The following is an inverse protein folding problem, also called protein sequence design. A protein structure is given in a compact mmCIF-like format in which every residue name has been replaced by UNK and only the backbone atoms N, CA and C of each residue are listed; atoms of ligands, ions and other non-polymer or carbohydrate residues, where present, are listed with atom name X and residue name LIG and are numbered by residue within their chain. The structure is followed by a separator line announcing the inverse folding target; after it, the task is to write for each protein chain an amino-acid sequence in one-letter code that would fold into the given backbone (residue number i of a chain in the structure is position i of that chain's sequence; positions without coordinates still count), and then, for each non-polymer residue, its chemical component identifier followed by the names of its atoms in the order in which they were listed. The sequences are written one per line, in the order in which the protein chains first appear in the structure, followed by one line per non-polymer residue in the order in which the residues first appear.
data_IF_562577337072
#
_entry.id   IF_562577337072
#
_cell.length_a   1.000
_cell.length_b   1.000
_cell.length_c   1.000
_cell.angle_alpha   90.00
_cell.angle_beta   90.00
_cell.angle_gamma   90.00
#
_symmetry.space_group_name_H-M   'P 1'
#
loop_
_entity.id
_entity.type
_entity.pdbx_description
1 polymer ?
#
# COMPACT_ATOMS: atom_id res chain seq x y z
N UNK A 1 23.62 -24.47 3.60
CA UNK A 1 22.53 -24.17 2.43
C UNK A 1 22.47 -23.73 1.52
N UNK A 2 22.26 -23.91 0.15
CA UNK A 2 22.38 -22.42 -0.62
C UNK A 2 21.37 -22.11 -0.67
N UNK A 3 21.26 -20.96 -1.12
CA UNK A 3 19.78 -19.65 -0.97
C UNK A 3 19.60 -18.99 -2.23
N UNK A 4 19.17 -18.39 -2.46
CA UNK A 4 19.01 -17.10 -3.51
C UNK A 4 18.93 -15.66 -2.73
N UNK A 5 19.10 -14.84 -2.75
CA UNK A 5 18.49 -13.33 -2.56
C UNK A 5 17.55 -12.60 -3.48
N UNK A 6 16.28 -12.67 -3.44
CA UNK A 6 15.15 -11.97 -3.80
C UNK A 6 15.01 -10.51 -3.73
N UNK A 7 15.84 -9.63 -3.70
CA UNK A 7 16.05 -8.72 -3.26
C UNK A 7 14.36 -7.75 -3.78
N UNK A 8 13.76 -8.01 -5.03
CA UNK A 8 12.12 -8.03 -5.07
C UNK A 8 11.37 -8.02 -3.95
N UNK A 9 11.17 -8.97 -4.02
CA UNK A 9 10.41 -9.44 -3.06
C UNK A 9 10.76 -9.96 -1.40
N UNK A 10 11.89 -8.96 -1.06
CA UNK A 10 12.14 -9.11 0.30
C UNK A 10 12.25 -9.94 0.64
N UNK A 11 12.94 -11.28 0.17
CA UNK A 11 13.32 -12.75 0.84
C UNK A 11 14.33 -13.29 0.18
N UNK A 12 14.29 -14.51 1.26
CA UNK A 12 15.31 -15.57 0.66
C UNK A 12 14.81 -16.79 0.21
N UNK A 13 15.62 -17.22 -1.24
CA UNK A 13 14.53 -18.27 -1.75
C UNK A 13 15.53 -19.52 -1.43
N UNK A 14 15.05 -20.20 -0.31
CA UNK A 14 15.58 -22.00 -0.96
C UNK A 14 14.20 -22.27 -1.77
N UNK A 15 15.57 -24.27 -2.16
CA UNK A 15 14.90 -25.09 -2.75
C UNK A 15 13.47 -25.26 -2.39
N UNK A 16 13.00 -25.42 -0.97
CA UNK A 16 11.48 -25.77 -0.68
C UNK A 16 10.13 -24.55 0.43
N UNK A 17 11.07 -23.87 0.46
CA UNK A 17 10.94 -22.60 1.32
C UNK A 17 10.90 -20.92 1.05
N UNK A 18 10.37 -20.38 1.27
CA UNK A 18 10.71 -18.67 0.88
C UNK A 18 11.29 -18.38 2.76
N UNK A 19 11.72 -17.33 2.64
CA UNK A 19 11.70 -16.54 3.93
C UNK A 19 11.95 -14.82 3.61
N UNK A 20 10.38 -14.79 4.06
CA UNK A 20 10.64 -13.22 4.08
C UNK A 20 11.21 -12.33 5.31
N UNK A 21 12.00 -11.64 4.72
CA UNK A 21 12.36 -10.45 5.47
C UNK A 21 11.80 -9.45 6.25
N UNK A 22 12.24 -9.27 7.56
CA UNK A 22 11.35 -8.92 8.80
C UNK A 22 12.30 -7.52 9.16
N UNK A 23 13.36 -6.88 8.57
CA UNK A 23 14.37 -6.59 8.89
C UNK A 23 14.46 -5.03 8.27
N UNK A 24 13.88 -4.06 9.05
CA UNK A 24 13.46 -2.83 8.92
C UNK A 24 14.65 -1.43 9.25
N UNK A 25 15.11 -0.61 8.86
CA UNK A 25 15.87 0.28 9.52
C UNK A 25 17.65 -0.01 9.77
N UNK A 26 17.66 -1.49 9.87
CA UNK A 26 19.15 -2.01 9.84
C UNK A 26 20.35 -0.87 8.85
N UNK A 27 19.94 -0.94 7.38
CA UNK A 27 21.33 -0.22 7.07
C UNK A 27 21.02 0.98 6.53
N UNK A 28 20.19 1.84 6.94
CA UNK A 28 19.62 2.98 7.05
C UNK A 28 19.78 4.06 5.58
N UNK A 29 19.89 5.27 5.33
CA UNK A 29 18.93 5.70 4.13
C UNK A 29 19.91 5.65 2.81
N UNK A 30 21.52 5.71 2.80
CA UNK A 30 22.50 5.73 2.15
C UNK A 30 22.43 7.39 2.11
N UNK A 31 23.74 7.78 0.71
CA UNK A 31 23.79 9.22 0.42
C UNK A 31 24.23 9.54 -1.01
N UNK A 32 23.25 8.56 -1.92
CA UNK A 32 23.06 8.45 -3.17
C UNK A 32 21.64 8.83 -3.52
N UNK A 33 21.80 10.56 -4.01
CA UNK A 33 20.44 10.73 -4.34
C UNK A 33 20.00 10.58 -6.26
N UNK A 34 18.78 9.92 -5.80
CA UNK A 34 17.91 9.84 -7.32
C UNK A 34 16.75 11.25 -6.86
N UNK A 35 16.42 11.33 -8.54
CA UNK A 35 15.22 12.16 -8.68
C UNK A 35 14.22 11.03 -8.85
N UNK A 36 13.03 11.73 -8.31
CA UNK A 36 11.99 10.73 -8.47
C UNK A 36 10.81 11.04 -8.22
N UNK A 37 9.33 10.59 -7.83
CA UNK A 37 8.40 10.84 -7.86
C UNK A 37 7.81 10.09 -6.50
N UNK A 38 6.61 10.76 -5.61
CA UNK A 38 6.13 10.80 -4.42
C UNK A 38 4.94 11.11 -4.31
N UNK A 39 4.00 10.35 -4.97
CA UNK A 39 2.56 10.13 -4.63
C UNK A 39 2.27 9.67 -3.22
N UNK A 40 1.02 10.42 -2.38
CA UNK A 40 1.24 10.20 -0.83
C UNK A 40 -0.42 11.00 -0.47
N UNK A 41 -0.97 10.40 0.48
CA UNK A 41 -2.31 11.22 0.65
C UNK A 41 -2.10 11.68 2.45
N UNK A 42 -2.88 12.53 2.41
CA UNK A 42 -2.72 13.10 4.60
C UNK A 42 -4.25 12.68 4.98
N UNK A 43 -3.90 12.47 5.51
CA UNK A 43 -5.20 11.15 6.92
C UNK A 43 -4.53 11.85 7.71
N UNK A 44 -6.44 12.35 8.53
CA UNK A 44 -6.41 12.86 10.16
C UNK A 44 -6.93 11.20 10.87
N UNK A 45 -6.49 11.59 12.57
CA UNK A 45 -7.41 11.12 13.21
C UNK A 45 -8.13 12.22 14.33
N UNK A 46 -8.67 11.76 15.52
CA UNK A 46 -9.09 12.81 16.14
C UNK A 46 -8.12 13.63 17.51
N UNK A 47 -6.49 13.62 16.86
CA UNK A 47 -5.23 13.69 17.49
C UNK A 47 -4.45 14.08 16.84
N UNK A 48 -4.13 13.82 15.91
CA UNK A 48 -3.58 14.27 14.73
C UNK A 48 -3.56 13.98 13.06
N UNK A 49 -2.25 14.32 12.51
CA UNK A 49 -2.60 14.20 10.99
C UNK A 49 -1.47 13.38 10.92
N UNK A 50 -1.35 12.48 9.66
CA UNK A 50 0.11 12.27 9.07
C UNK A 50 -0.10 11.88 7.51
N UNK A 51 0.87 11.76 7.24
CA UNK A 51 1.22 11.72 5.29
C UNK A 51 1.67 10.44 4.99
N UNK A 52 0.64 9.45 4.68
CA UNK A 52 1.00 8.38 4.05
C UNK A 52 1.50 8.03 2.89
N UNK A 53 2.73 7.36 2.65
CA UNK A 53 3.16 7.21 0.94
C UNK A 53 2.01 5.93 0.80
N UNK A 54 1.64 6.20 -0.85
CA UNK A 54 1.01 5.63 -1.85
C UNK A 54 2.07 5.20 -2.71
N UNK A 55 2.91 5.62 -3.36
CA UNK A 55 3.84 5.06 -4.62
C UNK A 55 5.17 5.87 -4.44
N UNK A 56 6.23 5.19 -4.68
CA UNK A 56 7.51 5.81 -4.85
C UNK A 56 7.62 5.16 -6.38
N UNK A 57 8.43 5.90 -6.98
CA UNK A 57 8.71 5.50 -8.37
C UNK A 57 10.20 6.32 -8.78
N UNK A 58 11.14 6.06 -9.33
CA UNK A 58 12.16 6.64 -10.41
C UNK A 58 11.70 6.27 -11.93
N UNK A 59 11.59 6.99 -12.78
CA UNK A 59 11.60 7.07 -14.47
C UNK A 59 13.04 6.49 -15.04
N UNK A 60 12.76 5.41 -15.71
CA UNK A 60 13.92 5.34 -16.38
C UNK A 60 13.54 5.50 -17.95
N UNK A 61 12.32 5.74 -18.38
CA UNK A 61 12.30 6.77 -19.59
C UNK A 61 11.28 7.82 -19.34
N UNK A 62 10.92 8.51 -20.31
CA UNK A 62 10.05 9.25 -20.55
C UNK A 62 8.68 8.81 -19.51
N UNK A 63 8.42 7.96 -20.21
CA UNK A 63 7.08 7.24 -20.16
C UNK A 63 6.85 5.48 -19.03
N UNK A 64 7.99 5.48 -18.83
CA UNK A 64 8.88 4.08 -17.92
C UNK A 64 9.06 4.16 -16.80
N UNK A 65 8.83 3.48 -15.64
CA UNK A 65 9.27 3.71 -14.61
C UNK A 65 10.08 2.15 -13.74
N UNK A 66 10.52 2.83 -12.69
CA UNK A 66 10.82 1.18 -11.33
C UNK A 66 10.18 2.15 -10.21
N UNK A 67 9.33 0.82 -9.63
CA UNK A 67 8.53 1.10 -8.30
C UNK A 67 9.23 0.66 -6.92
N UNK A 68 9.01 0.69 -6.02
CA UNK A 68 9.55 0.25 -4.37
C UNK A 68 8.56 0.35 -3.66
N UNK A 69 8.34 -1.06 -3.44
CA UNK A 69 7.58 -1.50 -1.82
C UNK A 69 8.02 -1.19 -1.00
N UNK A 70 7.41 -0.45 -0.46
CA UNK A 70 8.01 0.33 1.40
C UNK A 70 7.08 -0.46 2.09
N UNK A 71 7.57 -1.15 3.23
CA UNK A 71 7.10 -1.85 4.53
C UNK A 71 6.88 -1.21 5.64
N UNK A 72 7.72 -0.08 6.05
CA UNK A 72 7.24 0.64 7.16
C UNK A 72 8.09 2.41 7.01
N UNK A 73 7.05 3.25 7.81
CA UNK A 73 8.23 4.68 7.57
C UNK A 73 7.73 5.21 8.79
N UNK A 74 8.78 6.37 9.03
CA UNK A 74 8.74 7.41 10.35
C UNK A 74 7.52 8.27 10.31
N UNK A 75 7.27 8.84 11.33
CA UNK A 75 6.51 9.83 11.14
C UNK A 75 7.28 11.10 10.21
N UNK A 76 6.42 11.88 9.70
CA UNK A 76 7.02 12.57 8.45
C UNK A 76 7.41 14.15 9.23
N UNK A 77 8.67 14.90 8.83
CA UNK A 77 9.14 15.57 9.28
C UNK A 77 8.62 17.01 8.07
N UNK A 78 7.81 18.33 8.88
CA UNK A 78 7.61 19.27 7.94
C UNK A 78 8.19 20.16 8.34
N UNK A 79 8.42 21.05 7.60
CA UNK A 79 9.51 22.30 7.87
C UNK A 79 8.83 23.67 6.80
N UNK A 80 8.73 24.62 7.51
CA UNK A 80 8.20 26.03 6.71
C UNK A 80 8.95 27.02 6.73
N UNK A 81 9.69 27.43 5.83
CA UNK A 81 10.97 28.49 6.39
C UNK A 81 10.79 29.41 5.66
N UNK A 82 9.35 29.88 4.82
CA UNK A 82 8.74 31.07 4.04
C UNK A 82 7.04 30.45 3.69
N UNK A 83 6.16 31.07 2.65
CA UNK A 83 5.22 30.70 1.98
C UNK A 83 5.91 29.97 0.85
N UNK A 84 6.71 30.27 0.44
CA UNK A 84 7.03 29.68 -1.00
C UNK A 84 7.85 28.44 -0.68
N UNK A 85 8.81 28.52 0.56
CA UNK A 85 9.44 27.30 1.12
C UNK A 85 8.91 26.50 1.91
N UNK A 86 8.63 25.15 1.26
CA UNK A 86 7.72 24.25 2.52
C UNK A 86 8.08 22.91 1.99
N UNK A 87 8.74 22.37 2.96
CA UNK A 87 9.28 21.20 2.39
C UNK A 87 8.61 19.69 3.44
N UNK A 88 8.85 18.79 3.45
CA UNK A 88 8.45 17.37 3.98
C UNK A 88 9.62 16.39 3.45
N UNK A 89 9.66 15.62 4.69
CA UNK A 89 10.66 14.85 4.93
C UNK A 89 9.77 13.24 5.16
N UNK A 90 9.62 12.43 4.31
CA UNK A 90 9.62 10.82 4.83
C UNK A 90 10.90 10.23 4.86
N UNK A 91 10.89 9.26 5.89
CA UNK A 91 11.95 7.99 5.92
C UNK A 91 10.90 6.75 5.73
N UNK A 92 11.55 5.96 4.33
CA UNK A 92 10.44 4.32 4.20
C UNK A 92 11.45 3.53 4.27
N UNK A 93 11.03 2.34 4.86
CA UNK A 93 12.03 1.07 4.84
C UNK A 93 11.44 0.25 3.41
N UNK A 94 12.34 -0.43 2.96
CA UNK A 94 12.30 -1.44 1.65
C UNK A 94 13.22 -2.43 2.02
N UNK A 95 13.26 -3.35 1.11
CA UNK A 95 13.61 -4.71 0.78
C UNK A 95 15.05 -4.72 1.64
N UNK A 96 15.39 -5.63 2.66
CA UNK A 96 16.60 -5.99 2.93
C UNK A 96 17.15 -5.18 4.08
N UNK A 97 16.67 -4.48 4.62
CA UNK A 97 16.41 -3.31 5.68
C UNK A 97 17.01 -1.90 5.40
N UNK A 98 16.63 -1.58 4.15
CA UNK A 98 17.11 -0.33 3.68
C UNK A 98 16.38 0.51 3.93
N UNK A 99 16.41 1.60 4.26
CA UNK A 99 15.74 2.81 4.12
C UNK A 99 16.07 4.34 3.15
N UNK A 100 14.90 4.29 2.64
CA UNK A 100 15.03 5.31 2.01
C UNK A 100 14.44 6.89 2.16
N UNK A 101 15.17 8.11 2.54
CA UNK A 101 15.11 9.34 2.73
C UNK A 101 14.24 10.08 1.66
N UNK A 102 12.70 10.18 1.47
CA UNK A 102 12.60 11.00 0.46
C UNK A 102 11.94 12.33 1.03
N UNK A 103 12.87 13.37 0.10
CA UNK A 103 12.04 14.26 0.47
C UNK A 103 11.46 15.48 -0.78
N UNK A 104 10.49 15.87 0.12
CA UNK A 104 9.25 16.67 -0.84
C UNK A 104 9.59 18.02 -0.83
N UNK A 105 8.63 19.10 -1.99
CA UNK A 105 8.57 20.29 -1.47
C UNK A 105 7.12 20.66 -2.03
N UNK A 106 6.61 21.87 -1.81
CA UNK A 106 5.52 22.56 -1.93
C UNK A 106 5.43 23.09 -3.59
N UNK A 107 6.75 23.42 -3.91
CA UNK A 107 7.66 23.68 -5.67
C UNK A 107 7.77 22.07 -6.18
N UNK A 108 7.82 21.02 -5.87
CA UNK A 108 7.53 19.87 -6.74
C UNK A 108 6.26 19.20 -6.70
N UNK A 109 5.39 19.78 -6.28
CA UNK A 109 3.77 19.58 -6.38
C UNK A 109 3.57 19.48 -8.25
N UNK A 110 3.06 18.09 -8.79
CA UNK A 110 3.17 18.04 -10.05
C UNK A 110 1.33 17.78 -10.16
N UNK A 111 0.51 17.12 -9.61
CA UNK A 111 -1.07 16.77 -9.70
C UNK A 111 -1.44 16.18 -8.28
N UNK A 112 -2.84 16.65 -8.44
CA UNK A 112 -3.82 15.86 -7.21
C UNK A 112 -4.60 14.82 -8.24
N UNK A 113 -4.44 13.81 -7.49
CA UNK A 113 -5.54 12.75 -8.19
C UNK A 113 -6.83 12.83 -7.67
N UNK A 114 -7.83 11.86 -8.45
CA UNK A 114 -9.28 11.58 -7.94
C UNK A 114 -9.12 10.77 -6.56
N UNK A 115 -8.61 10.11 -6.36
CA UNK A 115 -8.33 8.81 -5.15
C UNK A 115 -7.47 9.90 -3.68
N UNK A 116 -7.67 11.49 -4.20
CA UNK A 116 -7.11 12.79 -3.05
C UNK A 116 -5.68 12.16 -2.46
N UNK A 117 -4.95 11.97 -3.62
CA UNK A 117 -3.58 11.62 -3.86
C UNK A 117 -3.03 12.54 -4.37
N UNK A 118 -1.80 13.15 -3.54
CA UNK A 118 -0.67 14.20 -4.16
C UNK A 118 0.13 13.36 -4.92
N UNK A 119 0.73 13.70 -5.88
CA UNK A 119 2.12 13.44 -6.35
C UNK A 119 3.04 14.94 -6.65
N UNK A 120 4.18 14.03 -6.02
CA UNK A 120 5.35 15.20 -5.99
C UNK A 120 6.51 14.54 -6.89
N UNK A 121 7.69 15.86 -7.24
CA UNK A 121 8.49 15.26 -7.66
C UNK A 121 9.44 15.82 -6.26
N UNK A 122 10.07 14.36 -6.14
CA UNK A 122 11.04 14.30 -5.24
C UNK A 122 12.75 14.19 -5.51
N UNK A 123 13.29 14.50 -4.25
CA UNK A 123 14.61 13.90 -4.23
C UNK A 123 14.66 11.75 -3.66
N UNK A 124 15.16 11.46 -3.49
CA UNK A 124 15.04 9.63 -3.03
C UNK A 124 16.62 9.71 -2.52
N UNK A 125 17.08 9.48 -1.54
CA UNK A 125 18.26 9.20 -1.11
C UNK A 125 18.12 7.74 -0.65
N UNK A 126 19.07 7.27 -1.26
CA UNK A 126 19.13 5.50 -1.22
C UNK A 126 20.75 5.02 -1.00
N UNK A 127 20.63 3.39 -1.17
CA UNK A 127 21.71 2.78 -1.55
C UNK A 127 22.07 3.20 -2.94
N UNK A 128 24.26 2.69 -3.28
CA UNK A 128 23.96 3.04 -4.79
C UNK A 128 23.51 2.34 -5.57
N UNK A 129 23.17 0.92 -5.28
CA UNK A 129 22.32 0.05 -6.06
C UNK A 129 21.09 0.14 -5.84
N UNK A 130 20.19 0.88 -5.23
CA UNK A 130 18.83 1.19 -5.32
C UNK A 130 17.78 0.48 -6.28
N UNK A 131 18.19 0.58 -7.72
CA UNK A 131 17.31 0.19 -8.69
C UNK A 131 17.33 -1.03 -8.10
N UNK A 132 18.25 -1.67 -8.19
CA UNK A 132 18.39 -3.64 -7.46
C UNK A 132 17.28 -3.67 -6.83
N UNK A 133 16.75 -2.73 -5.69
CA UNK A 133 15.86 -3.17 -4.77
C UNK A 133 14.16 -2.74 -5.52
N UNK A 134 14.16 -2.13 -6.56
CA UNK A 134 12.71 -2.35 -6.72
C UNK A 134 11.60 -3.37 -7.31
N UNK A 135 10.85 -3.35 -6.79
CA UNK A 135 9.45 -4.10 -6.52
C UNK A 135 9.14 -4.75 -8.25
N UNK A 136 8.74 -3.74 -9.03
CA UNK A 136 8.26 -3.93 -10.28
C UNK A 136 8.51 -2.50 -11.23
N UNK A 137 8.18 -2.99 -12.22
CA UNK A 137 7.67 -1.67 -13.44
C UNK A 137 6.62 -0.79 -13.66
N UNK A 138 6.14 0.13 -14.51
CA UNK A 138 5.19 0.44 -14.26
C UNK A 138 5.34 1.43 -15.70
N UNK A 139 3.99 1.99 -16.19
CA UNK A 139 4.76 2.82 -17.07
C UNK A 139 3.41 4.30 -16.77
N UNK A 140 3.75 5.24 -17.81
CA UNK A 140 2.84 6.66 -17.22
C UNK A 140 2.18 6.70 -18.38
N UNK A 141 0.74 6.70 -18.28
CA UNK A 141 -0.59 7.11 -19.25
C UNK A 141 -1.29 7.66 -18.81
N UNK A 142 -1.48 9.10 -19.91
CA UNK A 142 -2.14 9.99 -19.86
C UNK A 142 -1.92 10.64 -18.43
N UNK A 143 -0.33 11.03 -18.02
CA UNK A 143 0.21 11.70 -16.95
C UNK A 143 -0.34 11.18 -15.49
N UNK A 144 -0.42 9.66 -15.76
CA UNK A 144 -1.60 8.81 -14.44
C UNK A 144 -0.18 7.74 -14.66
N UNK A 145 0.49 7.06 -13.32
CA UNK A 145 1.23 6.15 -12.95
C UNK A 145 0.61 4.75 -12.90
N UNK A 146 0.97 4.02 -13.40
CA UNK A 146 0.31 2.61 -13.87
C UNK A 146 1.39 1.84 -13.50
N UNK A 147 1.05 0.85 -12.48
CA UNK A 147 1.79 0.08 -11.92
C UNK A 147 1.73 -1.37 -12.32
N UNK A 148 2.68 -2.25 -12.64
CA UNK A 148 2.32 -3.91 -12.78
C UNK A 148 2.21 -4.39 -11.81
N UNK A 149 0.94 -4.94 -11.86
CA UNK A 149 0.84 -6.23 -10.58
C UNK A 149 0.19 -7.47 -11.32
N UNK A 150 -0.23 -8.19 -10.85
CA UNK A 150 -0.37 -9.85 -11.16
C UNK A 150 -1.88 -10.07 -10.32
N UNK A 151 -2.58 -11.03 -10.55
CA UNK A 151 -3.45 -11.70 -10.57
C UNK A 151 -3.15 -13.44 -10.93
N UNK A 152 -3.57 -14.04 -9.53
CA UNK A 152 -2.96 -15.58 -9.69
C UNK A 152 -4.20 -16.28 -9.29
N UNK A 153 -4.39 -17.37 -10.56
CA UNK A 153 -5.23 -18.38 -10.70
C UNK A 153 -5.33 -19.66 -11.44
N UNK A 154 -6.33 -20.01 -11.76
CA UNK A 154 -6.26 -21.69 -12.58
C UNK A 154 -5.81 -21.46 -13.88
N UNK A 155 -5.19 -22.35 -14.62
CA UNK A 155 -5.00 -21.88 -15.96
C UNK A 155 -6.71 -21.89 -16.71
N UNK A 156 -7.47 -22.72 -16.50
CA UNK A 156 -8.57 -22.64 -17.20
C UNK A 156 -9.79 -21.18 -16.60
N UNK A 157 -9.34 -20.86 -15.81
CA UNK A 157 -9.58 -19.66 -14.97
C UNK A 157 -9.08 -18.10 -15.90
N UNK A 158 -8.22 -18.37 -15.90
CA UNK A 158 -6.80 -16.99 -17.01
C UNK A 158 -7.52 -17.54 -18.02
N UNK A 159 -8.16 -18.48 -19.02
CA UNK A 159 -8.46 -18.28 -20.58
C UNK A 159 -9.80 -17.50 -20.15
N UNK A 160 -10.61 -17.82 -19.33
CA UNK A 160 -11.83 -17.03 -19.10
C UNK A 160 -11.66 -16.13 -19.36
N UNK A 161 -10.73 -15.62 -17.98
CA UNK A 161 -10.55 -13.85 -17.81
C UNK A 161 -9.89 -13.26 -19.15
N UNK A 162 -9.02 -13.66 -19.71
CA UNK A 162 -8.20 -13.37 -21.11
C UNK A 162 -9.60 -12.90 -22.41
N UNK A 163 -10.43 -14.18 -21.91
CA UNK A 163 -11.35 -13.87 -23.01
C UNK A 163 -12.65 -12.85 -23.01
N UNK A 164 -12.48 -12.91 -21.57
CA UNK A 164 -14.11 -12.16 -20.84
C UNK A 164 -13.50 -10.38 -20.87
N UNK A 165 -12.35 -10.24 -20.57
CA UNK A 165 -11.34 -8.78 -20.39
C UNK A 165 -11.79 -8.02 -18.96
N UNK A 166 -12.48 -8.86 -18.33
CA UNK A 166 -12.80 -8.42 -17.05
C UNK A 166 -12.70 -9.47 -16.25
N UNK A 167 -12.38 -8.70 -14.59
CA UNK A 167 -12.63 -9.84 -13.66
C UNK A 167 -13.72 -9.13 -12.73
N UNK A 168 -14.25 -10.96 -11.98
CA UNK A 168 -15.37 -10.33 -11.21
C UNK A 168 -14.94 -9.70 -9.99
N UNK A 169 -15.50 -9.09 -9.02
CA UNK A 169 -15.42 -8.51 -7.52
C UNK A 169 -15.66 -9.44 -6.80
N UNK A 170 -14.99 -9.86 -5.77
CA UNK A 170 -15.37 -10.55 -4.75
C UNK A 170 -15.65 -9.76 -3.82
N UNK A 171 -17.04 -10.12 -3.12
CA UNK A 171 -17.74 -10.03 -2.14
C UNK A 171 -17.27 -10.38 -0.67
N UNK A 172 -15.76 -10.27 -0.60
CA UNK A 172 -15.06 -10.63 0.47
C UNK A 172 -14.58 -9.75 1.29
N UNK A 173 -14.69 -9.45 2.61
CA UNK A 173 -13.74 -9.07 3.04
C UNK A 173 -11.96 -9.03 3.39
N UNK A 174 -11.33 -8.12 3.70
CA UNK A 174 -9.76 -7.97 3.76
C UNK A 174 -9.86 -9.59 4.27
N UNK A 175 -10.17 -10.28 5.53
CA UNK A 175 -10.11 -11.40 5.89
C UNK A 175 -10.36 -12.42 4.65
N UNK A 176 -11.60 -12.07 4.16
CA UNK A 176 -11.62 -13.68 3.41
C UNK A 176 -13.11 -14.14 4.22
N UNK A 177 -13.46 -13.67 5.18
CA UNK A 177 -14.58 -14.68 6.36
C UNK A 177 -15.43 -14.29 6.74
N UNK A 178 -16.32 -12.74 5.79
CA UNK A 178 -17.11 -12.27 6.08
C UNK A 178 -17.89 -11.49 4.74
N UNK A 179 -18.97 -11.51 4.39
CA UNK A 179 -19.26 -10.82 3.10
C UNK A 179 -19.68 -9.67 3.10
N UNK A 180 -19.26 -8.54 1.70
CA UNK A 180 -19.76 -7.44 1.86
C UNK A 180 -20.88 -7.12 1.23
N UNK A 181 -22.07 -5.99 1.34
CA UNK A 181 -22.73 -5.54 0.80
C UNK A 181 -22.86 -4.27 -0.21
N UNK A 182 -21.86 -3.53 0.40
CA UNK A 182 -21.65 -2.07 -0.62
C UNK A 182 -20.41 -2.32 -1.57
N UNK A 183 -19.95 -3.05 -1.24
CA UNK A 183 -18.87 -2.84 -2.14
C UNK A 183 -17.91 -4.54 -2.90
N UNK A 184 -17.14 -4.55 -3.64
CA UNK A 184 -16.75 -5.73 -3.57
C UNK A 184 -14.87 -5.50 -4.32
N UNK A 185 -14.54 -6.61 -4.30
CA UNK A 185 -13.44 -6.24 -4.75
C UNK A 185 -11.72 -6.56 -5.60
N UNK A 186 -11.44 -6.55 -6.60
CA UNK A 186 -10.52 -7.58 -7.24
C UNK A 186 -9.28 -7.37 -6.77
N UNK A 187 -8.63 -8.81 -6.67
CA UNK A 187 -7.16 -8.46 -6.05
C UNK A 187 -6.00 -8.95 -6.62
N UNK A 188 -5.29 -7.91 -6.66
CA UNK A 188 -3.79 -8.59 -7.36
C UNK A 188 -2.82 -8.41 -6.03
N UNK A 189 -1.20 -8.38 -6.74
CA UNK A 189 -0.12 -8.57 -5.54
C UNK A 189 0.86 -8.36 -6.97
N UNK A 190 2.45 -7.79 -6.00
CA UNK A 190 3.12 -7.48 -6.92
C UNK A 190 3.89 -8.82 -6.71
N UNK A 191 3.80 -10.08 -6.23
CA UNK A 191 4.19 -11.38 -7.05
C UNK A 191 4.29 -11.87 -8.16
N UNK A 192 5.13 -12.25 -8.89
CA UNK A 192 4.82 -12.59 -10.43
C UNK A 192 4.64 -14.04 -10.19
N UNK A 193 4.96 -14.78 -9.21
CA UNK A 193 4.47 -16.14 -8.86
C UNK A 193 4.44 -16.46 -7.37
N UNK A 194 3.32 -17.96 -7.18
CA UNK A 194 2.88 -18.18 -6.28
C UNK A 194 3.46 -19.15 -6.11
N UNK A 195 4.62 -19.81 -4.89
CA UNK A 195 5.52 -21.26 -5.40
C UNK A 195 5.17 -21.70 -3.82
N UNK A 196 5.54 -20.94 -2.55
CA UNK A 196 5.67 -21.55 -1.79
C UNK A 196 4.58 -21.13 -0.99
N UNK A 197 4.26 -22.00 0.16
CA UNK A 197 3.22 -21.76 1.71
C UNK A 197 3.47 -19.94 1.92
N UNK A 198 5.08 -19.53 2.32
CA UNK A 198 5.45 -18.14 2.67
C UNK A 198 4.78 -17.36 1.57
N UNK A 199 4.72 -17.22 0.65
CA UNK A 199 3.66 -16.47 -0.64
C UNK A 199 2.64 -16.49 -0.23
N UNK A 200 1.83 -17.43 0.25
CA UNK A 200 0.16 -17.34 0.55
C UNK A 200 0.49 -16.79 1.80
N UNK A 201 1.28 -16.93 2.50
CA UNK A 201 1.30 -15.88 3.26
C UNK A 201 1.44 -14.38 3.56
N UNK A 202 2.43 -13.84 2.66
CA UNK A 202 2.59 -12.65 2.50
C UNK A 202 1.42 -12.12 1.75
N UNK A 203 0.30 -12.25 1.27
CA UNK A 203 -0.66 -11.96 0.90
C UNK A 203 -1.68 -12.50 1.14
N UNK A 204 -1.81 -12.68 3.05
CA UNK A 204 -2.19 -12.92 3.78
C UNK A 204 -3.73 -13.88 3.43
N UNK A 205 -3.37 -15.33 2.82
CA UNK A 205 -3.51 -16.34 2.78
C UNK A 205 -3.06 -17.46 3.66
N UNK A 206 -3.45 -18.59 3.70
CA UNK A 206 -2.59 -19.84 3.96
C UNK A 206 -3.69 -21.19 4.14
N UNK A 207 -2.71 -22.14 3.97
CA UNK A 207 -3.60 -23.82 3.87
C UNK A 207 -3.77 -24.02 4.69
N UNK A 208 -3.69 -23.39 5.82
CA UNK A 208 -4.45 -24.04 7.49
C UNK A 208 -5.34 -22.60 7.45
N UNK A 209 -5.43 -21.80 6.97
CA UNK A 209 -6.72 -20.69 6.96
C UNK A 209 -6.25 -19.80 8.42
N UNK A 210 -4.96 -19.76 8.70
CA UNK A 210 -4.59 -18.78 10.12
C UNK A 210 -3.35 -18.19 9.73
N UNK A 211 -3.06 -17.22 10.07
CA UNK A 211 -2.03 -16.48 10.30
C UNK A 211 -1.73 -16.14 11.88
N UNK A 212 -0.62 -15.71 12.19
CA UNK A 212 -0.34 -14.97 13.59
C UNK A 212 0.44 -13.82 13.36
N UNK A 213 -0.29 -12.74 14.13
CA UNK A 213 0.18 -11.54 14.43
C UNK A 213 0.80 -11.51 15.85
N UNK A 214 1.71 -10.56 16.48
CA UNK A 214 2.09 -10.34 17.45
C UNK A 214 2.26 -8.67 17.80
N UNK A 215 1.94 -9.18 18.98
CA UNK A 215 1.76 -7.27 20.29
C UNK A 215 2.98 -7.09 20.47
N UNK A 216 2.89 -5.67 20.40
CA UNK A 216 5.05 -4.97 20.65
C UNK A 216 4.98 -5.16 22.15
N UNK A 217 4.47 -5.07 23.00
CA UNK A 217 4.58 -4.66 24.25
C UNK A 217 4.67 -6.32 24.78
N UNK A 218 3.71 -6.85 24.81
CA UNK A 218 3.74 -8.59 25.37
C UNK A 218 3.87 -9.50 24.55
N UNK A 219 4.15 -8.95 23.58
CA UNK A 219 4.58 -10.33 22.47
C UNK A 219 3.96 -11.19 22.28
N UNK A 220 2.69 -11.17 22.48
CA UNK A 220 1.43 -12.36 22.45
C UNK A 220 0.70 -12.45 21.06
N UNK A 221 1.15 -13.58 20.97
CA UNK A 221 0.62 -14.08 19.34
C UNK A 221 -0.61 -14.47 19.90
N UNK A 222 -1.45 -13.89 18.47
CA UNK A 222 -2.57 -13.30 18.34
C UNK A 222 -2.72 -13.88 16.90
N UNK A 223 -3.73 -15.73 16.84
CA UNK A 223 -3.85 -16.10 15.96
C UNK A 223 -5.27 -15.41 15.04
N UNK A 224 -5.44 -14.98 13.75
CA UNK A 224 -6.32 -14.58 13.40
C UNK A 224 -6.76 -15.61 12.02
N UNK A 225 -8.04 -15.54 11.67
CA UNK A 225 -8.39 -16.43 10.62
C UNK A 225 -8.16 -15.79 9.01
N UNK A 226 -7.75 -16.20 7.93
CA UNK A 226 -7.58 -15.65 6.88
C UNK A 226 -8.25 -16.66 5.68
N UNK A 227 -8.19 -16.25 4.33
CA UNK A 227 -8.47 -17.15 3.26
C UNK A 227 -7.87 -18.31 3.07
N UNK A 228 -8.67 -19.56 3.37
CA UNK A 228 -8.02 -21.22 3.36
C UNK A 228 -7.31 -21.10 1.36
N UNK A 229 -6.29 -21.29 1.22
CA UNK A 229 -5.96 -21.73 -0.43
C UNK A 229 -4.33 -22.41 -0.16
N UNK A 230 -4.41 -22.98 -1.30
CA UNK A 230 -3.24 -23.49 -1.69
C UNK A 230 -2.60 -23.25 -3.34
N UNK A 231 -1.42 -23.37 -2.94
CA UNK A 231 -0.55 -22.87 -4.23
C UNK A 231 -0.62 -23.97 -5.51
N UNK A 232 -1.07 -24.47 -5.25
CA UNK A 232 -1.71 -26.13 -6.14
C UNK A 232 -3.14 -25.09 -7.06
N UNK A 233 -3.85 -24.52 -6.24
CA UNK A 233 -5.06 -23.27 -7.05
C UNK A 233 -4.57 -21.99 -7.65
N UNK A 234 -2.98 -21.34 -7.68
CA UNK A 234 -2.46 -20.42 -7.95
C UNK A 234 -1.24 -20.87 -9.17
N UNK A 235 -1.64 -21.54 -10.02
CA UNK A 235 -0.72 -22.13 -10.95
C UNK A 235 -0.53 -20.97 -12.26
N UNK A 236 -1.45 -20.49 -12.65
CA UNK A 236 -1.74 -19.55 -13.84
C UNK A 236 -1.52 -18.18 -13.24
N UNK A 237 -0.82 -17.44 -13.63
CA UNK A 237 -0.90 -15.58 -13.61
C UNK A 237 -1.37 -15.05 -14.84
N UNK A 238 -1.97 -13.47 -14.63
CA UNK A 238 -2.53 -12.77 -15.69
C UNK A 238 -1.73 -11.56 -14.88
N UNK A 239 -0.98 -10.83 -15.89
CA UNK A 239 -0.09 -9.72 -15.85
C UNK A 239 -1.17 -8.31 -16.11
N UNK A 240 -1.19 -7.27 -15.43
CA UNK A 240 -2.16 -6.00 -15.39
C UNK A 240 -1.18 -4.51 -15.50
N UNK A 241 -0.99 -3.69 -16.01
CA UNK A 241 -0.62 -2.32 -15.40
C UNK A 241 -2.07 -1.71 -15.00
N UNK A 242 -2.34 -1.29 -13.89
CA UNK A 242 -2.95 -0.76 -12.97
C UNK A 242 -3.02 0.76 -12.50
N UNK A 243 -4.05 1.34 -12.75
CA UNK A 243 -3.44 2.52 -12.54
C UNK A 243 -3.55 2.83 -10.99
N UNK A 244 -2.74 3.97 -10.90
CA UNK A 244 -2.14 3.73 -9.12
C UNK A 244 -3.17 4.67 -8.21
N UNK A 245 -4.36 5.05 -9.40
CA UNK A 245 -5.88 6.36 -8.75
C UNK A 245 -6.71 4.88 -7.97
N UNK A 246 -6.65 3.70 -8.56
CA UNK A 246 -8.05 2.90 -8.00
C UNK A 246 -7.59 2.26 -7.10
N UNK A 247 -6.30 1.86 -7.13
CA UNK A 247 -5.99 0.91 -6.16
C UNK A 247 -6.28 1.20 -4.59
N UNK A 248 -6.85 0.90 -3.46
CA UNK A 248 -7.16 1.31 -2.24
C UNK A 248 -5.78 1.29 -1.75
N UNK A 249 -5.29 1.97 -0.39
CA UNK A 249 -4.24 2.49 -0.13
C UNK A 249 -4.32 0.82 1.10
N UNK A 250 -3.35 0.56 0.91
CA UNK A 250 -3.02 -0.42 2.67
C UNK A 250 -3.35 -0.14 3.82
N UNK A 251 -3.58 -0.71 4.71
CA UNK A 251 -4.03 -0.25 6.28
C UNK A 251 -2.90 -0.38 6.88
N UNK A 252 -2.60 0.14 7.67
CA UNK A 252 -1.02 0.71 8.64
C UNK A 252 -1.16 0.00 10.24
N UNK A 253 -0.25 -0.62 10.69
CA UNK A 253 -0.16 -0.95 11.99
C UNK A 253 0.85 0.55 12.56
N UNK A 254 0.22 1.13 13.62
CA UNK A 254 0.98 2.42 14.24
C UNK A 254 1.58 1.33 15.33
N UNK A 255 3.28 1.72 15.32
CA UNK A 255 4.18 0.91 16.80
C UNK A 255 4.40 1.88 17.31
N UNK A 256 4.49 1.27 18.63
CA UNK A 256 5.14 2.04 20.07
C UNK A 256 5.37 1.76 20.62
N UNK A 257 6.77 2.03 21.06
CA UNK A 257 7.99 1.48 22.23
C UNK A 257 6.76 2.03 23.54
N UNK A 258 7.29 1.17 24.30
CA UNK A 258 6.65 1.33 26.23
C UNK A 258 7.48 2.44 26.88
N UNK A 259 8.33 3.23 26.36
CA UNK A 259 8.64 4.57 26.55
C UNK A 259 8.18 5.89 26.29
N UNK A 260 7.41 5.50 25.06
CA UNK A 260 6.91 7.03 24.36
C UNK A 260 8.07 7.76 23.41
N UNK A 261 8.56 7.14 22.79
CA UNK A 261 10.23 8.02 22.65
C UNK A 261 10.31 7.62 20.92
N UNK A 262 9.25 6.84 20.40
CA UNK A 262 9.31 6.41 19.01
C UNK A 262 8.01 5.93 18.43
N UNK A 263 7.70 5.96 17.46
CA UNK A 263 6.76 5.84 16.39
C UNK A 263 6.74 5.63 15.46
N UNK A 264 6.82 4.59 14.77
CA UNK A 264 6.71 4.16 13.27
C UNK A 264 5.81 3.38 13.24
N UNK A 265 5.46 2.97 11.45
CA UNK A 265 4.03 2.46 11.19
C UNK A 265 4.09 1.58 9.59
N UNK A 266 3.74 0.64 10.23
CA UNK A 266 4.12 -0.64 9.14
C UNK A 266 3.03 -0.64 8.06
N UNK A 267 3.22 -1.18 6.99
CA UNK A 267 2.24 -1.55 6.55
C UNK A 267 1.33 -3.01 6.32
N UNK A 268 0.10 -3.03 6.71
CA UNK A 268 -0.81 -4.12 6.60
C UNK A 268 -0.53 -4.77 5.43
N UNK A 269 -0.09 -5.87 5.35
CA UNK A 269 0.15 -6.99 4.22
C UNK A 269 0.26 -6.29 2.81
N UNK A 270 2.05 -5.87 2.54
CA UNK A 270 2.38 -4.92 1.64
C UNK A 270 1.96 -5.30 0.50
N UNK A 271 2.05 -6.93 0.30
CA UNK A 271 1.95 -7.50 -0.85
C UNK A 271 0.52 -7.91 -1.09
N UNK A 272 -0.09 -7.13 -1.09
CA UNK A 272 -1.95 -7.21 -1.51
C UNK A 272 -2.57 -6.01 -1.89
N UNK A 273 -2.78 -5.91 -2.96
CA UNK A 273 -3.07 -4.79 -3.59
C UNK A 273 -5.02 -4.83 -4.02
N UNK A 274 -5.69 -3.69 -3.23
CA UNK A 274 -7.59 -4.13 -3.95
C UNK A 274 -7.74 -3.06 -4.68
N UNK A 275 -8.97 -3.30 -5.72
CA UNK A 275 -9.40 -2.43 -6.77
C UNK A 275 -10.89 -2.86 -5.94
N UNK A 276 -11.30 -1.66 -5.58
CA UNK A 276 -13.04 -1.32 -4.93
C UNK A 276 -13.71 -1.51 -6.16
N UNK A 277 -15.06 -1.42 -5.88
CA UNK A 277 -15.69 -1.86 -7.29
C UNK A 277 -17.49 -1.32 -6.39
N UNK A 278 -18.47 -1.01 -7.37
CA UNK A 278 -19.85 -1.11 -7.06
C UNK A 278 -20.17 -2.62 -7.12
N UNK A 279 -20.82 -3.14 -6.07
CA UNK A 279 -20.73 -4.76 -5.88
C UNK A 279 -22.18 -5.23 -7.13
N UNK A 280 -21.94 -6.18 -7.50
CA UNK A 280 -22.12 -7.21 -9.17
C UNK A 280 -21.74 -6.05 -10.41
N UNK A 281 -20.50 -4.94 -10.15
CA UNK A 281 -19.94 -4.76 -11.27
C UNK A 281 -18.92 -5.48 -11.78
N UNK A 282 -18.05 -5.58 -12.64
CA UNK A 282 -16.77 -5.77 -13.23
C UNK A 282 -15.80 -5.08 -13.38
N UNK A 283 -14.77 -5.54 -12.96
CA UNK A 283 -13.09 -4.46 -13.15
C UNK A 283 -13.17 -4.68 -15.22
N UNK A 284 -13.19 -4.37 -16.01
CA UNK A 284 -13.14 -4.34 -17.11
C UNK A 284 -11.41 -4.12 -17.26
N UNK A 285 -10.95 -4.63 -18.56
CA UNK A 285 -9.29 -4.17 -18.76
C UNK A 285 -9.06 -4.07 -20.62
N UNK A 286 -8.16 -3.48 -20.72
CA UNK A 286 -8.16 -3.39 -22.32
C UNK A 286 -6.48 -3.92 -22.34
N UNK A 287 -6.03 -4.47 -23.03
CA UNK A 287 -4.44 -5.14 -23.42
C UNK A 287 -4.07 -5.18 -22.28
N UNK A 288 -4.08 -5.51 -21.24
CA UNK A 288 -3.50 -5.79 -20.13
C UNK A 288 -3.32 -4.79 -18.72
N UNK A 289 -4.41 -3.63 -19.67
CA UNK A 289 -4.44 -2.26 -18.80
C UNK A 289 -5.84 -1.90 -18.33
N UNK A 290 -6.04 -1.73 -16.18
CA UNK A 290 -6.75 -1.40 -16.01
C UNK A 290 -6.97 0.31 -15.77
N UNK A 291 -7.68 0.43 -16.32
CA UNK A 291 -7.57 2.16 -16.25
C UNK A 291 -9.19 2.32 -14.76
N UNK A 292 -9.23 3.76 -14.15
CA UNK A 292 -10.33 4.54 -13.83
C UNK A 292 -11.64 3.96 -14.88
N UNK A 293 -12.27 3.16 -13.83
CA UNK A 293 -14.11 2.81 -14.77
C UNK A 293 -14.76 3.82 -14.02
N UNK A 294 -16.14 4.01 -13.65
CA UNK A 294 -17.16 4.93 -13.24
C UNK A 294 -17.60 4.31 -11.88
N UNK A 295 -17.92 3.15 -11.92
CA UNK A 295 -18.04 2.00 -11.35
C UNK A 295 -16.59 1.57 -10.03
N UNK A 296 -15.60 2.08 -9.93
CA UNK A 296 -14.45 1.98 -8.98
C UNK A 296 -14.71 2.74 -7.69
N UNK A 297 -15.05 2.51 -6.73
CA UNK A 297 -14.88 2.92 -5.24
C UNK A 297 -13.71 3.00 -4.88
N UNK A 298 -13.13 4.27 -4.39
CA UNK A 298 -12.03 4.69 -3.71
C UNK A 298 -12.69 5.14 -2.16
N UNK A 299 -11.94 4.17 -1.16
CA UNK A 299 -12.25 4.55 -0.13
C UNK A 299 -12.12 5.94 0.70
N UNK A 300 -12.79 7.17 1.21
CA UNK A 300 -12.53 7.93 1.80
C UNK A 300 -11.27 8.22 3.32
N UNK A 301 -11.03 6.74 3.59
CA UNK A 301 -10.35 6.61 4.66
C UNK A 301 -9.77 5.09 4.76
N UNK A 302 -8.89 5.38 5.57
CA UNK A 302 -7.80 4.09 5.95
C UNK A 302 -7.93 3.53 7.70
N UNK A 303 -7.50 2.30 7.79
CA UNK A 303 -7.13 1.76 8.99
C UNK A 303 -5.76 1.77 9.41
N UNK A 304 -5.88 2.46 10.95
CA UNK A 304 -4.59 2.43 11.12
C UNK A 304 -5.06 2.03 12.46
N UNK A 305 -4.56 0.60 12.71
CA UNK A 305 -4.29 0.01 13.94
C UNK A 305 -3.13 0.27 15.05
N UNK A 306 -3.12 0.52 16.26
CA UNK A 306 -2.44 0.67 17.48
C UNK A 306 -1.63 -0.64 17.63
N UNK A 307 -0.53 -1.28 17.24
CA UNK A 307 -0.29 -2.44 17.81
C UNK A 307 0.22 -2.62 18.50
N UNK A 308 0.47 -1.76 19.63
CA UNK A 308 0.38 -2.50 20.84
C UNK A 308 -0.96 -3.14 22.27
N UNK A 309 -1.61 -2.57 21.01
CA UNK A 309 -3.48 -3.10 22.10
C UNK A 309 -3.84 -4.41 20.89
N UNK A 310 -4.75 -5.51 21.60
CA UNK A 310 -5.10 -6.50 20.39
C UNK A 310 -6.10 -5.99 19.56
N UNK A 311 -6.97 -5.09 20.34
CA UNK A 311 -8.18 -4.21 19.50
C UNK A 311 -7.55 -3.50 18.40
N UNK A 312 -6.14 -2.46 18.43
CA UNK A 312 -5.63 -1.96 17.57
C UNK A 312 -4.79 -2.87 16.31
N UNK A 313 -4.41 -3.73 17.48
CA UNK A 313 -3.46 -5.38 16.15
C UNK A 313 -4.74 -5.66 15.30
N UNK A 314 -5.47 -5.81 15.47
CA UNK A 314 -7.05 -6.75 14.42
C UNK A 314 -7.48 -5.85 14.20
N UNK A 315 -7.26 -4.48 14.05
CA UNK A 315 -8.15 -3.52 12.93
C UNK A 315 -7.95 -3.43 11.81
N UNK A 316 -7.16 -3.99 10.83
CA UNK A 316 -6.93 -3.51 9.67
C UNK A 316 -7.35 -5.12 9.28
N UNK A 317 -7.62 -6.11 10.07
CA UNK A 317 -8.39 -7.51 9.47
C UNK A 317 -9.83 -7.13 9.88
N UNK A 318 -10.47 -6.60 10.65
CA UNK A 318 -11.72 -6.25 11.12
C UNK A 318 -12.10 -5.30 10.72
N UNK A 319 -12.52 -4.60 9.42
CA UNK A 319 -12.98 -3.59 8.42
C UNK A 319 -14.21 -3.07 8.97
N UNK A 320 -14.96 -4.48 9.61
CA UNK A 320 -16.55 -4.27 10.09
C UNK A 320 -16.89 -3.12 11.30
N UNK A 321 -15.71 -3.42 12.53
CA UNK A 321 -16.19 -2.86 13.46
C UNK A 321 -15.20 -2.32 14.28
N UNK A 322 -14.18 -1.99 13.30
CA UNK A 322 -13.32 -0.92 13.89
C UNK A 322 -13.10 0.39 13.92
N UNK A 323 -12.83 1.35 14.81
CA UNK A 323 -12.86 2.43 15.17
C UNK A 323 -11.34 3.26 14.58
N UNK A 324 -10.91 2.67 14.99
CA UNK A 324 -9.23 2.93 14.35
C UNK A 324 -9.26 3.43 12.52
N UNK A 325 -10.10 4.30 12.66
CA UNK A 325 -10.00 5.05 10.94
C UNK A 325 -8.98 6.19 11.13
N UNK A 326 -9.01 6.58 10.08
CA UNK A 326 -8.33 8.19 9.75
C UNK A 326 -8.88 8.25 8.09
N UNK A 327 -9.04 9.78 8.57
CA UNK A 327 -10.47 9.86 7.58
C UNK A 327 -9.31 10.97 6.19
N UNK A 328 -9.40 10.42 4.84
CA UNK A 328 -8.51 10.96 4.07
C UNK A 328 -9.00 12.70 3.63
N UNK A 329 -7.43 13.43 3.63
CA UNK A 329 -7.69 15.06 3.25
C UNK A 329 -8.59 14.75 2.28
N UNK A 330 -9.72 15.23 0.92
CA UNK A 330 -10.02 15.75 0.12
C UNK A 330 -9.02 16.60 -0.92
N UNK A 331 -8.21 16.50 -1.68
CA UNK A 331 -7.75 17.45 -2.60
C UNK A 331 -8.06 17.38 -4.44
N UNK A 332 -8.91 16.28 -4.84
CA UNK A 332 -9.97 16.63 -5.82
C UNK A 332 -10.15 17.29 -6.31
N UNK A 333 -9.51 18.21 -7.32
CA UNK A 333 -10.58 19.29 -7.81
C UNK A 333 -9.74 20.93 -7.48
N UNK A 334 -8.90 20.28 -6.52
CA UNK A 334 -8.25 21.59 -5.47
C UNK A 334 -7.07 21.68 -6.11
N UNK A 335 -7.10 23.40 -6.14
CA UNK A 335 -5.66 24.53 -6.75
C UNK A 335 -4.52 24.29 -5.21
N UNK A 336 -4.63 23.48 -3.96
CA UNK A 336 -3.72 23.40 -2.94
C UNK A 336 -3.00 21.83 -3.28
N UNK A 337 -1.90 22.31 -2.34
CA UNK A 337 -1.35 20.98 -2.21
C UNK A 337 -1.44 20.48 -0.62
N UNK A 338 -0.84 18.78 -0.29
CA UNK A 338 -0.81 18.79 1.20
C UNK A 338 0.36 19.58 2.48
N UNK A 339 1.16 20.01 1.10
CA UNK A 339 2.24 20.81 2.42
C UNK A 339 1.49 22.30 2.69
N UNK A 340 1.10 22.85 1.53
CA UNK A 340 0.43 24.14 2.19
C UNK A 340 -0.80 23.99 2.99
N UNK A 341 -1.41 22.78 2.50
CA UNK A 341 -2.83 22.87 3.50
C UNK A 341 -2.62 22.44 5.23
N UNK A 342 -1.55 21.73 4.82
CA UNK A 342 -1.21 21.35 6.61
C UNK A 342 -0.78 22.31 7.01
N UNK A 343 0.02 23.53 6.75
CA UNK A 343 0.23 24.67 7.65
C UNK A 343 -0.74 26.00 7.15
N UNK A 344 -1.71 25.82 6.60
CA UNK A 344 -2.81 26.73 6.56
C UNK A 344 -3.51 26.36 7.75
N UNK A 345 -3.64 25.12 7.84
CA UNK A 345 -4.81 24.04 8.93
C UNK A 345 -4.82 24.19 9.93
N UNK A 346 -2.78 24.64 10.55
CA UNK A 346 -2.37 24.26 11.62
C UNK A 346 -3.01 24.28 13.01
N UNK A 347 -3.49 23.16 14.23
CA UNK A 347 -4.06 23.37 14.96
C UNK A 347 -6.17 23.43 15.07
N UNK A 348 -6.13 23.32 13.94
CA UNK A 348 -7.21 23.35 13.14
C UNK A 348 -7.94 21.69 13.70
N UNK A 349 -9.26 21.30 14.16
CA UNK A 349 -10.03 20.18 13.93
C UNK A 349 -10.47 19.62 11.94
N UNK A 350 -9.59 18.71 11.96
CA UNK A 350 -9.55 18.10 10.79
C UNK A 350 -10.31 16.74 10.62
N UNK A 351 -10.90 16.10 11.42
CA UNK A 351 -11.50 15.12 11.60
C UNK A 351 -12.65 15.44 12.18
N UNK A 352 -13.76 15.55 12.95
CA UNK A 352 -14.70 15.99 13.68
C UNK A 352 -15.79 15.48 12.78
N UNK A 353 -15.96 16.83 12.00
CA UNK A 353 -16.87 17.03 10.94
C UNK A 353 -17.12 15.98 9.14
N UNK A 354 -15.64 15.49 9.64
CA UNK A 354 -15.30 14.72 7.97
C UNK A 354 -16.10 13.50 8.25
N UNK A 355 -16.83 13.03 7.31
CA UNK A 355 -17.81 11.93 6.71
C UNK A 355 -16.94 10.60 6.27
N UNK A 356 -17.09 9.45 6.47
CA UNK A 356 -16.80 8.35 5.90
C UNK A 356 -17.90 7.41 5.50
N UNK A 357 -17.36 6.49 4.15
CA UNK A 357 -18.45 5.42 3.99
C UNK A 357 -17.88 4.39 3.97
N UNK A 358 -18.51 3.99 4.94
CA UNK A 358 -17.87 2.70 5.27
C UNK A 358 -18.11 1.17 4.83
N UNK A 359 -17.80 0.63 4.61
CA UNK A 359 -18.30 -1.04 3.91
C UNK A 359 -19.74 -1.49 4.82
N UNK A 360 -20.28 -2.42 4.11
CA UNK A 360 -21.20 -2.80 5.07
C UNK A 360 -21.23 -3.96 4.93
N UNK A 361 -21.75 -5.23 5.61
CA UNK A 361 -21.53 -6.49 6.02
C UNK A 361 -22.68 -7.08 5.61
N UNK A 362 -22.99 -8.46 5.08
CA UNK A 362 -24.09 -9.41 5.43
C UNK A 362 -24.51 -9.30 7.04
#
# INVERSE_FOLDING_TARGET
MKFTVNKKYDRLEFNNYHIYNNNRGEKGGGNKIYEGFFKCKLVHNNMFSVIIPDLIYIKTAEDTFLWFQFYSFLPNHLSKFSSEEIMGIVDVDIAFGHTLRIVFSKKGHVKNFPDQSNLFQCEIYGPDDLLEYSTGCGKIIDETPYIKLYHHTLPDIKVLIENSSYYKGSLWNFQGTKKLKSICYSYFTSLDKIIQEQDLLAIAMSSDGTINLVLDITLEPISIKVYRESTSNRTATLEQYIDSTIIMNNHIWMHKHDTNEYVYYEVCSSFIYRVGLDIQTDLPFNDSIISRVENVMTPDYVVLGDAATKLGLLAPFDEEFTTHVFKIEPFDGVETNILDFWFDNSNKDLYTDKKITPPKFE
#
